data_IF_687546361756
#
_entry.id   IF_687546361756
#
_cell.length_a   1.000
_cell.length_b   1.000
_cell.length_c   1.000
_cell.angle_alpha   90.00
_cell.angle_beta   90.00
_cell.angle_gamma   90.00
#
_symmetry.space_group_name_H-M   'P 1'
#
loop_
_entity.id
_entity.type
_entity.pdbx_description
1 polymer ?
#
# COMPACT_ATOMS: atom_id res chain seq x y z
N UNK A 1 24.57 -0.53 -32.08
CA UNK A 1 24.02 -1.66 -31.24
C UNK A 1 22.12 -1.53 -31.73
N UNK A 2 21.21 -1.98 -32.11
CA UNK A 2 19.82 -1.48 -31.80
C UNK A 2 19.40 -1.49 -30.14
N UNK A 3 18.76 -0.07 -29.37
CA UNK A 3 18.20 -0.16 -28.44
C UNK A 3 17.28 -1.41 -27.93
N UNK A 4 17.05 -1.87 -26.92
CA UNK A 4 16.52 -3.06 -26.38
C UNK A 4 14.89 -2.44 -26.06
N UNK A 5 14.50 -3.18 -26.13
CA UNK A 5 12.95 -2.98 -26.39
C UNK A 5 12.26 -2.45 -24.60
N UNK A 6 11.52 -1.66 -24.30
CA UNK A 6 11.23 -1.25 -23.31
C UNK A 6 9.44 -1.01 -23.36
N UNK A 7 9.02 -2.21 -22.85
CA UNK A 7 7.53 -1.70 -22.65
C UNK A 7 7.09 -1.04 -21.13
N UNK A 8 6.27 -0.11 -20.77
CA UNK A 8 6.09 0.72 -19.77
C UNK A 8 4.88 0.43 -20.02
N UNK A 9 4.10 -0.01 -18.74
CA UNK A 9 2.66 -0.39 -18.41
C UNK A 9 1.52 0.54 -18.14
N UNK A 10 2.35 1.74 -17.66
CA UNK A 10 1.59 3.26 -17.02
C UNK A 10 2.27 4.45 -17.26
N UNK A 11 0.79 5.27 -17.58
CA UNK A 11 1.55 6.76 -17.28
C UNK A 11 2.96 7.04 -16.81
N UNK A 12 3.33 7.48 -17.82
CA UNK A 12 4.82 8.02 -17.35
C UNK A 12 5.15 9.98 -17.63
N UNK A 13 5.69 10.59 -16.49
CA UNK A 13 6.17 11.68 -16.70
C UNK A 13 7.52 11.98 -17.83
N UNK A 14 7.10 12.98 -19.01
CA UNK A 14 8.16 13.43 -19.73
C UNK A 14 9.46 13.00 -19.45
N UNK A 15 9.71 13.77 -18.43
CA UNK A 15 11.50 13.88 -18.04
C UNK A 15 11.99 12.16 -17.94
N UNK A 16 10.83 11.21 -17.00
CA UNK A 16 11.37 10.19 -17.57
C UNK A 16 11.33 9.14 -18.64
N UNK A 17 10.34 9.75 -19.69
CA UNK A 17 10.33 9.20 -20.91
C UNK A 17 11.81 10.37 -21.59
N UNK A 18 12.07 11.16 -21.55
CA UNK A 18 13.39 11.69 -21.90
C UNK A 18 14.80 11.08 -21.81
N UNK A 19 14.63 10.35 -20.17
CA UNK A 19 15.79 9.87 -19.10
C UNK A 19 16.18 8.10 -20.04
N UNK A 20 14.51 7.78 -20.52
CA UNK A 20 14.58 6.28 -20.93
C UNK A 20 15.11 5.94 -22.43
N UNK A 21 14.61 7.44 -23.17
CA UNK A 21 14.44 7.15 -24.59
C UNK A 21 16.15 6.94 -24.97
N UNK A 22 17.53 7.59 -24.47
CA UNK A 22 18.58 7.21 -25.44
C UNK A 22 19.03 6.02 -25.15
N UNK A 23 18.62 4.95 -23.84
CA UNK A 23 18.85 3.10 -24.02
C UNK A 23 17.71 2.97 -24.15
N UNK A 24 16.49 2.87 -24.83
CA UNK A 24 15.45 1.95 -24.87
C UNK A 24 14.67 2.61 -25.93
N UNK A 25 13.66 1.74 -27.02
CA UNK A 25 12.81 1.83 -27.87
C UNK A 25 11.66 1.70 -26.89
N UNK A 26 10.71 2.49 -26.72
CA UNK A 26 10.00 2.47 -25.70
C UNK A 26 8.30 2.58 -26.32
N UNK A 27 7.71 1.44 -25.92
CA UNK A 27 6.15 1.07 -26.34
C UNK A 27 5.60 1.49 -24.85
N UNK A 28 4.47 2.65 -25.06
CA UNK A 28 3.84 3.47 -23.63
C UNK A 28 2.60 3.16 -23.69
N UNK A 29 2.34 2.96 -22.53
CA UNK A 29 0.70 2.77 -22.22
C UNK A 29 0.89 4.10 -20.99
N UNK A 30 0.19 5.12 -22.26
CA UNK A 30 -0.15 6.58 -21.77
C UNK A 30 -1.85 6.23 -21.27
N UNK A 31 -2.96 5.47 -21.05
CA UNK A 31 -3.87 5.26 -20.15
C UNK A 31 -3.99 5.14 -18.45
N UNK A 32 -4.82 5.14 -18.17
CA UNK A 32 -4.89 5.08 -16.75
C UNK A 32 -5.29 3.80 -16.28
N UNK A 33 -5.24 2.59 -17.72
CA UNK A 33 -6.27 1.49 -17.55
C UNK A 33 -5.02 0.38 -17.41
N UNK A 34 -5.78 -0.66 -16.65
CA UNK A 34 -5.05 -2.49 -16.02
C UNK A 34 -4.99 -2.64 -17.92
N UNK A 35 -4.01 -3.03 -17.61
CA UNK A 35 -3.13 -4.44 -18.50
C UNK A 35 -3.85 -5.62 -17.93
N UNK A 36 -4.75 -6.46 -18.79
CA UNK A 36 -5.39 -7.74 -18.36
C UNK A 36 -3.88 -8.68 -19.13
N UNK A 37 -4.30 -10.10 -18.59
CA UNK A 37 -2.98 -10.82 -19.28
C UNK A 37 -3.13 -10.90 -20.30
N UNK A 38 -3.95 -11.18 -21.31
CA UNK A 38 -3.59 -11.08 -22.56
C UNK A 38 -3.32 -10.49 -23.56
N UNK A 39 -3.38 -9.09 -22.99
CA UNK A 39 -2.98 -7.59 -23.55
C UNK A 39 -1.32 -7.71 -22.98
N UNK A 40 -1.33 -8.03 -21.92
CA UNK A 40 0.57 -7.94 -21.10
C UNK A 40 1.25 -9.26 -21.94
N UNK A 41 0.87 -10.52 -21.99
CA UNK A 41 1.45 -11.17 -22.92
C UNK A 41 1.77 -11.20 -24.27
N UNK A 42 0.87 -10.08 -25.22
CA UNK A 42 0.92 -9.92 -26.80
C UNK A 42 2.02 -8.73 -26.56
N UNK A 43 1.85 -8.00 -25.58
CA UNK A 43 2.96 -6.28 -25.28
C UNK A 43 4.41 -6.92 -25.34
N UNK A 44 4.08 -8.20 -24.17
CA UNK A 44 5.59 -8.77 -23.50
C UNK A 44 6.72 -9.54 -24.83
N UNK A 45 6.08 -10.11 -25.47
CA UNK A 45 6.73 -10.92 -26.93
C UNK A 45 7.97 -10.71 -27.14
N UNK A 46 7.80 -9.23 -27.49
CA UNK A 46 9.44 -8.66 -28.00
C UNK A 46 9.88 -7.74 -27.35
N UNK A 47 10.00 -7.53 -25.65
CA UNK A 47 10.38 -6.91 -25.24
C UNK A 47 11.58 -7.25 -24.02
N UNK A 48 12.86 -6.81 -24.18
CA UNK A 48 13.87 -7.01 -23.46
C UNK A 48 13.64 -6.11 -21.84
N UNK A 49 13.12 -5.23 -21.78
CA UNK A 49 12.66 -4.63 -20.11
C UNK A 49 11.30 -4.11 -20.22
N UNK A 50 10.58 -4.07 -18.63
CA UNK A 50 9.37 -3.61 -18.72
C UNK A 50 9.84 -2.58 -17.03
N UNK A 51 8.40 -1.73 -17.56
CA UNK A 51 8.59 -0.47 -16.36
C UNK A 51 6.73 -0.75 -15.71
N UNK A 52 6.70 -1.18 -14.84
CA UNK A 52 5.57 -1.46 -14.25
C UNK A 52 4.86 -0.78 -13.22
N UNK A 53 3.48 -0.38 -12.95
CA UNK A 53 2.70 0.27 -11.49
C UNK A 53 2.40 -1.36 -11.29
N UNK A 54 1.28 -1.11 -10.57
CA UNK A 54 0.29 -2.34 -9.22
C UNK A 54 -0.71 -2.49 -10.67
N UNK A 55 -1.08 -2.08 -11.89
CA UNK A 55 -1.58 -2.12 -12.91
C UNK A 55 -1.54 -2.80 -13.68
N UNK A 56 -0.88 -4.05 -14.10
CA UNK A 56 -0.27 -5.14 -14.81
C UNK A 56 0.45 -5.91 -14.14
N UNK A 57 -0.29 -7.66 -14.25
CA UNK A 57 0.02 -8.59 -13.38
C UNK A 57 0.92 -9.17 -13.97
N UNK A 58 2.06 -9.61 -13.47
CA UNK A 58 2.88 -10.42 -14.46
C UNK A 58 2.79 -11.95 -13.78
N UNK A 59 1.91 -12.69 -14.11
CA UNK A 59 1.63 -14.39 -13.67
C UNK A 59 2.93 -14.62 -14.61
N UNK A 60 3.05 -15.93 -13.66
CA UNK A 60 3.78 -17.67 -14.46
C UNK A 60 4.11 -17.45 -15.61
N UNK A 61 2.43 -17.28 -16.18
CA UNK A 61 2.55 -17.34 -17.77
C UNK A 61 2.64 -16.35 -18.86
N UNK A 62 2.21 -15.33 -18.35
CA UNK A 62 2.70 -13.86 -18.82
C UNK A 62 4.94 -13.98 -19.05
N UNK A 63 4.97 -14.03 -17.94
CA UNK A 63 6.49 -14.46 -17.53
C UNK A 63 7.10 -15.20 -18.85
N UNK A 64 6.63 -16.88 -18.24
CA UNK A 64 7.18 -17.52 -19.53
C UNK A 64 6.59 -17.67 -21.07
N UNK A 65 6.21 -16.80 -21.14
CA UNK A 65 5.89 -15.89 -22.54
C UNK A 65 6.52 -14.89 -23.16
N UNK A 66 7.37 -14.42 -22.08
CA UNK A 66 8.52 -13.34 -22.78
C UNK A 66 9.86 -13.42 -23.18
N UNK A 67 10.35 -14.19 -23.94
CA UNK A 67 11.53 -15.35 -23.73
C UNK A 67 13.05 -14.37 -24.03
N UNK A 68 12.56 -13.22 -24.26
CA UNK A 68 14.08 -12.06 -24.08
C UNK A 68 13.50 -10.84 -23.38
N UNK A 69 12.71 -10.85 -21.93
CA UNK A 69 12.35 -10.29 -21.13
C UNK A 69 13.75 -11.01 -20.33
N UNK A 70 14.27 -9.56 -19.52
CA UNK A 70 15.70 -9.47 -19.00
C UNK A 70 15.68 -8.90 -17.53
N UNK A 71 14.37 -7.86 -17.22
CA UNK A 71 14.39 -6.42 -16.43
C UNK A 71 12.40 -6.68 -16.23
N UNK A 72 12.23 -6.56 -14.99
CA UNK A 72 11.16 -5.99 -14.86
C UNK A 72 11.27 -4.73 -13.56
N UNK A 73 11.36 -3.72 -13.90
CA UNK A 73 11.32 -2.60 -12.58
C UNK A 73 10.01 -2.00 -12.33
N UNK A 74 9.69 -2.38 -11.42
CA UNK A 74 8.72 -1.76 -10.22
C UNK A 74 8.85 -0.72 -9.98
N UNK A 75 8.09 0.81 -10.50
CA UNK A 75 7.99 2.17 -9.35
C UNK A 75 6.98 1.70 -7.82
N UNK A 76 6.95 0.75 -7.50
CA UNK A 76 6.22 0.21 -6.32
C UNK A 76 6.99 -0.05 -5.29
N UNK A 77 6.74 -0.06 -4.14
CA UNK A 77 7.54 -0.44 -3.11
C UNK A 77 6.77 -2.41 -3.33
N UNK A 78 5.22 -2.32 -3.02
CA UNK A 78 5.22 -3.85 -3.05
C UNK A 78 5.26 -4.37 -4.65
N UNK A 79 4.97 -5.96 -4.75
CA UNK A 79 5.43 -6.40 -6.02
C UNK A 79 5.08 -7.60 -6.41
N UNK A 80 4.08 -7.97 -5.24
CA UNK A 80 3.08 -9.06 -5.22
C UNK A 80 1.99 -9.13 -6.54
N UNK A 81 1.86 -8.00 -7.22
CA UNK A 81 1.67 -8.67 -9.03
C UNK A 81 2.50 -8.82 -9.92
N UNK A 82 4.20 -9.43 -9.49
CA UNK A 82 5.00 -9.81 -9.99
C UNK A 82 5.38 -11.27 -9.50
N UNK A 83 5.43 -12.20 -10.38
CA UNK A 83 5.69 -13.73 -9.87
C UNK A 83 7.20 -13.88 -10.02
N UNK A 84 7.84 -13.46 -9.02
CA UNK A 84 9.25 -14.21 -8.04
C UNK A 84 9.76 -14.79 -8.72
N UNK A 85 8.94 -15.66 -8.08
CA UNK A 85 10.02 -17.13 -8.79
C UNK A 85 10.25 -17.51 -10.29
N UNK A 86 9.37 -17.38 -10.76
CA UNK A 86 9.12 -17.67 -12.18
C UNK A 86 10.21 -16.48 -12.84
N UNK A 87 10.47 -15.03 -12.50
CA UNK A 87 11.15 -14.31 -12.72
C UNK A 87 12.70 -15.42 -12.29
N UNK A 88 12.87 -15.73 -11.33
CA UNK A 88 13.97 -16.03 -10.65
C UNK A 88 14.24 -17.47 -11.60
N UNK A 89 13.31 -18.28 -11.91
CA UNK A 89 13.66 -19.28 -12.61
C UNK A 89 14.23 -19.43 -14.59
N UNK A 90 13.65 -17.85 -15.18
CA UNK A 90 14.20 -17.75 -16.36
C UNK A 90 15.16 -16.53 -15.99
N UNK A 91 15.87 -16.31 -15.10
CA UNK A 91 17.10 -14.84 -15.00
C UNK A 91 16.74 -13.82 -15.10
N UNK A 92 15.25 -13.23 -14.72
CA UNK A 92 14.86 -12.04 -15.28
C UNK A 92 15.19 -11.30 -13.82
N UNK A 93 15.54 -10.19 -14.11
CA UNK A 93 15.54 -9.21 -12.62
C UNK A 93 14.52 -8.49 -12.34
N UNK A 94 14.23 -8.53 -10.70
CA UNK A 94 12.70 -7.95 -10.73
C UNK A 94 13.67 -6.80 -9.87
N UNK A 95 12.98 -5.32 -9.93
CA UNK A 95 13.53 -3.93 -8.92
C UNK A 95 12.75 -3.61 -8.06
N UNK A 96 12.36 -2.82 -7.33
CA UNK A 96 11.18 -2.19 -6.83
C UNK A 96 11.62 -0.88 -6.37
N UNK A 97 11.34 0.32 -5.83
CA UNK A 97 11.12 1.49 -5.69
C UNK A 97 11.49 1.40 -4.26
N UNK A 98 11.95 1.02 -3.31
CA UNK A 98 12.08 1.30 -1.71
C UNK A 98 12.54 2.94 -1.48
N UNK A 99 11.85 2.91 -0.48
CA UNK A 99 12.12 4.25 0.33
C UNK A 99 11.22 5.73 0.08
N UNK A 100 11.08 5.55 -1.52
CA UNK A 100 10.70 6.88 -1.44
C UNK A 100 9.08 7.53 -1.46
N UNK A 101 8.41 6.34 -0.77
CA UNK A 101 7.00 6.47 -0.43
C UNK A 101 6.92 6.74 1.27
N UNK A 102 8.12 6.32 2.23
CA UNK A 102 7.76 5.83 2.78
C UNK A 102 7.33 7.52 4.14
N UNK A 103 7.39 8.96 3.86
CA UNK A 103 6.96 9.54 4.47
C UNK A 103 5.43 10.17 3.99
N UNK A 104 5.03 9.87 2.33
CA UNK A 104 3.67 10.41 2.09
C UNK A 104 2.68 9.06 2.49
N UNK A 105 3.28 7.94 2.46
CA UNK A 105 2.34 6.91 3.09
C UNK A 105 1.71 6.90 4.56
N UNK A 106 3.26 7.08 4.86
CA UNK A 106 2.89 7.64 6.36
C UNK A 106 2.09 9.17 6.73
N UNK A 107 2.40 10.13 6.26
CA UNK A 107 0.97 11.12 6.16
C UNK A 107 -0.26 10.87 6.08
N UNK A 108 -0.59 10.02 5.15
CA UNK A 108 -1.72 9.54 4.35
C UNK A 108 -2.71 8.74 5.22
N UNK A 109 -1.90 7.48 5.88
CA UNK A 109 -2.04 6.89 7.04
C UNK A 109 -2.43 7.63 8.74
N UNK A 110 -1.73 8.39 8.79
CA UNK A 110 -2.23 9.72 9.45
C UNK A 110 -3.74 10.52 9.09
N UNK A 111 -4.03 11.08 8.05
CA UNK A 111 -5.17 11.31 7.34
C UNK A 111 -6.20 10.70 7.50
N UNK A 112 -6.15 9.46 7.22
CA UNK A 112 -7.18 8.46 7.14
C UNK A 112 -7.31 7.98 8.51
N UNK A 113 -6.50 7.71 9.54
CA UNK A 113 -6.90 7.62 10.87
C UNK A 113 -7.69 8.79 10.70
N UNK A 114 -6.98 9.73 10.85
CA UNK A 114 -7.89 11.32 11.78
C UNK A 114 -9.25 11.61 10.90
N UNK A 115 -8.98 10.91 10.05
CA UNK A 115 -10.86 11.26 9.11
C UNK A 115 -11.55 10.27 9.34
N UNK A 116 -11.39 8.79 9.56
CA UNK A 116 -12.08 7.43 10.23
C UNK A 116 -12.41 8.18 11.61
N UNK A 117 -11.23 8.03 12.66
CA UNK A 117 -11.94 8.79 14.27
C UNK A 117 -12.68 9.56 14.34
N UNK A 118 -12.62 10.85 13.77
CA UNK A 118 -13.04 11.71 13.80
C UNK A 118 -14.70 12.31 12.90
N UNK A 119 -14.73 10.92 11.77
CA UNK A 119 -16.17 10.93 11.01
C UNK A 119 -15.87 12.29 10.02
N UNK A 120 -14.99 12.37 9.33
CA UNK A 120 -14.77 13.47 8.61
C UNK A 120 -15.53 13.50 7.37
N UNK A 121 -15.73 12.73 6.54
CA UNK A 121 -15.79 12.23 5.73
C UNK A 121 -17.55 11.96 5.20
N UNK A 122 -18.11 11.79 6.71
CA UNK A 122 -19.27 11.20 6.89
C UNK A 122 -20.16 12.58 6.82
N UNK A 123 -19.63 13.88 7.88
CA UNK A 123 -20.08 14.91 8.18
C UNK A 123 -19.67 16.10 7.35
N UNK A 124 -19.05 15.63 6.65
CA UNK A 124 -18.86 16.49 5.23
C UNK A 124 -20.13 16.37 4.38
N UNK A 125 -20.01 14.66 3.36
CA UNK A 125 -20.98 14.68 2.68
C UNK A 125 -22.36 14.62 3.14
N UNK A 126 -22.53 14.89 4.81
CA UNK A 126 -24.10 15.80 5.25
C UNK A 126 -24.00 16.80 5.22
N UNK A 127 -22.79 17.36 5.28
CA UNK A 127 -23.11 19.14 5.02
C UNK A 127 -23.23 19.69 3.71
N UNK A 128 -22.16 18.80 2.33
CA UNK A 128 -22.66 18.95 1.30
C UNK A 128 -23.93 18.76 1.00
N UNK A 129 -24.93 17.87 1.08
CA UNK A 129 -26.48 17.17 0.91
C UNK A 129 -27.16 18.19 1.70
N UNK A 130 -26.89 19.43 2.32
CA UNK A 130 -27.37 20.25 2.83
C UNK A 130 -28.15 20.47 4.22
N UNK A 131 -28.30 19.41 4.79
CA UNK A 131 -28.90 19.00 5.92
C UNK A 131 -28.48 19.50 7.14
N UNK A 132 -27.23 20.45 7.46
CA UNK A 132 -27.33 21.40 8.07
C UNK A 132 -27.69 22.47 8.67
N UNK A 133 -28.98 22.57 9.57
CA UNK A 133 -29.73 23.55 9.68
C UNK A 133 -29.41 24.12 11.05
N UNK A 134 -29.16 23.74 11.82
CA UNK A 134 -28.72 23.94 13.52
C UNK A 134 -27.38 22.74 13.51
N UNK A 135 -26.98 23.96 14.33
CA UNK A 135 -25.51 23.18 15.76
C UNK A 135 -26.71 21.73 16.38
N UNK A 136 -25.56 20.84 16.78
CA UNK A 136 -26.06 19.77 17.37
C UNK A 136 -25.07 19.15 18.29
N UNK A 137 -24.85 19.00 19.79
CA UNK A 137 -24.25 18.83 20.86
C UNK A 137 -23.87 17.00 20.49
N UNK A 138 -25.01 16.50 19.90
CA UNK A 138 -24.51 15.11 19.83
C UNK A 138 -24.15 14.48 18.39
N UNK A 139 -24.19 15.47 17.59
CA UNK A 139 -23.38 15.32 16.45
C UNK A 139 -22.41 14.73 15.79
N UNK A 140 -22.24 13.58 15.08
CA UNK A 140 -20.70 13.47 14.27
C UNK A 140 -20.36 13.08 15.69
N UNK A 141 -20.33 12.17 16.75
CA UNK A 141 -19.19 12.30 17.92
C UNK A 141 -17.98 10.98 17.41
N UNK A 142 -17.17 11.46 17.60
CA UNK A 142 -16.49 10.04 17.35
C UNK A 142 -15.30 9.97 17.83
N UNK A 143 -13.76 9.51 18.11
CA UNK A 143 -12.80 9.20 18.93
C UNK A 143 -11.99 9.67 18.84
N UNK A 144 -11.78 10.01 20.52
CA UNK A 144 -9.90 10.95 21.23
C UNK A 144 -8.85 9.93 20.09
N UNK A 145 -7.87 10.61 19.32
CA UNK A 145 -6.75 10.56 19.38
C UNK A 145 -5.57 10.25 20.02
N UNK A 146 -5.20 11.69 20.56
CA UNK A 146 -4.67 11.90 21.69
C UNK A 146 -4.34 11.48 22.96
N UNK A 147 -3.57 10.59 23.72
CA UNK A 147 -3.16 9.79 24.47
C UNK A 147 -3.88 8.58 24.65
N UNK A 148 -4.11 8.29 23.28
CA UNK A 148 -4.65 6.76 23.44
C UNK A 148 -3.45 5.77 22.51
N UNK A 149 -3.80 4.47 22.77
CA UNK A 149 -2.79 3.18 22.29
C UNK A 149 -2.76 3.27 20.68
N UNK A 150 -1.25 3.45 19.93
CA UNK A 150 -1.45 3.15 18.42
C UNK A 150 -0.89 2.06 18.34
N UNK A 151 -1.39 0.77 17.67
CA UNK A 151 -0.93 -0.19 17.53
C UNK A 151 -0.38 -0.41 16.13
N UNK A 152 0.78 -1.04 15.71
CA UNK A 152 1.48 -1.21 14.33
C UNK A 152 1.55 -2.62 14.17
N UNK A 153 1.02 -3.01 13.71
CA UNK A 153 1.30 -4.80 12.72
C UNK A 153 2.01 -4.40 11.54
N UNK A 154 3.49 -4.53 11.63
CA UNK A 154 4.30 -4.40 10.37
C UNK A 154 5.01 -3.02 10.27
N UNK A 155 6.02 -3.06 11.59
CA UNK A 155 6.65 -1.81 12.34
C UNK A 155 8.49 -2.03 11.06
N UNK A 156 7.95 -2.03 9.55
CA UNK A 156 8.87 -1.63 8.39
C UNK A 156 9.10 -0.34 8.68
N UNK A 157 10.18 0.24 7.56
CA UNK A 157 10.58 1.91 7.39
C UNK A 157 9.05 2.58 7.14
N UNK A 158 8.13 2.05 6.39
CA UNK A 158 6.66 3.21 6.69
C UNK A 158 6.39 3.05 8.08
N UNK A 159 5.88 2.10 8.90
CA UNK A 159 5.59 1.74 9.90
C UNK A 159 5.94 2.57 11.14
N UNK A 160 7.42 2.67 11.28
CA UNK A 160 8.12 3.80 11.77
C UNK A 160 8.04 4.88 10.98
N UNK A 161 8.19 5.35 10.27
CA UNK A 161 7.33 6.48 10.15
C UNK A 161 6.21 7.30 10.60
N UNK A 162 5.23 6.37 10.66
CA UNK A 162 3.80 6.28 11.30
C UNK A 162 4.10 6.46 12.56
N UNK A 163 4.80 5.42 13.57
CA UNK A 163 5.22 5.62 14.96
C UNK A 163 5.86 6.83 15.30
N UNK A 164 6.67 7.78 14.57
CA UNK A 164 7.17 8.68 14.75
C UNK A 164 5.90 9.68 14.73
N UNK A 165 5.17 10.24 13.86
CA UNK A 165 4.01 10.89 13.88
C UNK A 165 3.20 11.10 15.47
N UNK A 166 3.10 10.01 15.94
CA UNK A 166 2.21 9.83 17.34
C UNK A 166 2.80 10.07 18.32
N UNK A 167 3.87 11.03 17.88
CA UNK A 167 4.54 11.99 19.28
C UNK A 167 3.91 13.48 19.41
N UNK A 168 3.29 13.71 17.93
CA UNK A 168 2.24 14.85 18.07
C UNK A 168 1.19 14.81 18.77
N UNK A 169 0.78 13.63 19.18
CA UNK A 169 -0.92 13.21 19.75
C UNK A 169 -0.25 12.05 21.21
N UNK A 170 0.41 12.78 21.71
CA UNK A 170 0.81 11.48 22.98
C UNK A 170 0.72 10.29 23.37
N UNK A 171 0.60 9.55 22.24
CA UNK A 171 0.21 8.60 22.13
C UNK A 171 1.40 7.21 22.93
N UNK A 172 1.25 6.48 22.95
CA UNK A 172 1.39 5.20 23.32
C UNK A 172 1.98 4.35 22.49
N UNK A 173 2.98 3.88 21.65
CA UNK A 173 2.80 3.05 20.75
C UNK A 173 3.58 1.36 20.60
N UNK A 174 2.59 0.68 20.60
CA UNK A 174 3.07 -1.12 20.60
C UNK A 174 2.95 -1.58 18.95
N UNK A 175 3.94 -2.45 19.17
CA UNK A 175 3.43 -2.68 17.65
C UNK A 175 3.77 -4.53 17.61
N UNK A 176 4.04 -4.93 16.54
CA UNK A 176 3.91 -6.58 16.03
C UNK A 176 4.74 -6.66 14.85
N UNK A 177 5.93 -7.75 14.91
CA UNK A 177 6.76 -7.73 13.89
C UNK A 177 7.52 -9.59 13.96
N UNK A 178 6.92 -10.14 13.00
CA UNK A 178 8.46 -11.22 13.17
C UNK A 178 9.73 -11.33 13.71
N UNK A 179 10.25 -9.99 13.61
CA UNK A 179 11.59 -10.13 13.95
C UNK A 179 11.38 -8.56 15.33
N UNK A 180 11.75 -8.27 16.31
CA UNK A 180 11.51 -6.82 17.03
C UNK A 180 12.69 -6.35 16.02
N UNK A 181 12.66 -4.98 16.48
CA UNK A 181 13.29 -3.77 16.20
C UNK A 181 14.63 -3.96 16.95
N UNK A 182 15.83 -2.99 16.28
CA UNK A 182 16.73 -2.39 17.74
C UNK A 182 16.17 -1.40 18.14
N UNK A 183 17.29 -1.30 19.57
CA UNK A 183 16.78 -0.69 20.20
C UNK A 183 16.87 1.33 20.06
N UNK A 184 17.58 1.72 18.85
CA UNK A 184 17.78 2.84 18.11
C UNK A 184 16.33 2.92 17.35
N UNK A 185 15.87 1.81 16.55
CA UNK A 185 15.19 1.96 15.76
C UNK A 185 13.20 2.25 16.59
N UNK A 186 13.55 1.27 17.70
CA UNK A 186 12.27 1.37 18.65
C UNK A 186 12.25 2.88 19.34
N UNK A 187 13.69 3.36 19.46
CA UNK A 187 13.26 4.74 20.28
C UNK A 187 13.12 6.17 18.79
N UNK A 188 13.35 6.11 18.12
CA UNK A 188 13.22 6.93 16.33
C UNK A 188 11.55 6.45 16.15
N UNK A 189 11.07 5.32 16.25
CA UNK A 189 9.63 4.92 16.24
C UNK A 189 8.88 5.50 17.78
N UNK A 190 9.38 6.35 18.00
CA UNK A 190 8.37 7.10 19.31
C UNK A 190 8.65 5.70 20.79
N UNK A 191 9.70 5.56 21.13
CA UNK A 191 9.74 4.63 21.72
C UNK A 191 8.74 3.48 21.94
N UNK A 192 8.55 2.73 20.88
CA UNK A 192 7.66 2.16 20.21
C UNK A 192 7.92 0.37 21.27
N UNK A 193 7.13 -0.47 21.83
CA UNK A 193 7.08 -1.28 22.40
C UNK A 193 6.57 -2.51 21.66
N UNK A 194 7.61 -3.70 21.54
CA UNK A 194 7.22 -5.04 20.56
C UNK A 194 6.47 -5.86 21.76
N UNK A 195 5.54 -6.14 21.32
CA UNK A 195 4.45 -7.53 21.76
C UNK A 195 3.81 -7.90 20.65
N UNK A 196 3.51 -9.48 21.34
CA UNK A 196 3.16 -10.26 21.02
C UNK A 196 1.42 -10.17 19.83
N UNK A 197 1.26 -10.60 19.09
CA UNK A 197 0.26 -10.09 18.47
C UNK A 197 -1.24 -9.94 19.14
N UNK A 198 -1.58 -11.04 20.00
CA UNK A 198 -2.69 -11.13 20.87
C UNK A 198 -2.58 -9.64 21.22
N UNK A 199 -1.35 -9.52 22.30
CA UNK A 199 -1.26 -8.14 23.02
C UNK A 199 -2.09 -6.74 22.05
N UNK A 200 -1.37 -7.11 21.06
CA UNK A 200 -1.29 -5.57 20.05
C UNK A 200 -2.85 -5.90 19.87
N UNK A 201 -3.49 -6.32 19.77
CA UNK A 201 -5.09 -6.80 19.13
C UNK A 201 -5.76 -6.52 20.58
N UNK A 202 -5.31 -6.75 21.62
CA UNK A 202 -6.13 -6.53 22.85
C UNK A 202 -5.92 -4.97 23.31
N UNK A 203 -4.79 -4.53 22.90
CA UNK A 203 -4.61 -3.19 23.49
C UNK A 203 -4.06 -2.21 22.80
N UNK A 204 -4.43 -2.24 21.55
CA UNK A 204 -4.49 -1.02 20.42
C UNK A 204 -5.82 -0.24 20.19
N UNK A 205 -6.00 0.95 20.92
CA UNK A 205 -6.89 1.67 20.42
C UNK A 205 -7.57 1.93 18.66
N UNK A 206 -6.17 2.18 18.10
CA UNK A 206 -6.12 2.30 16.98
C UNK A 206 -5.26 1.41 16.50
N UNK A 207 -5.58 0.68 15.44
CA UNK A 207 -4.58 -0.61 14.86
C UNK A 207 -4.52 -0.02 13.61
N UNK A 208 -3.31 -0.35 13.07
CA UNK A 208 -2.69 0.45 11.51
C UNK A 208 -2.06 -1.18 10.93
N UNK A 209 -2.33 -1.30 9.90
CA UNK A 209 -1.49 -2.64 9.18
C UNK A 209 -0.71 -2.20 8.05
N UNK A 210 0.71 -2.15 8.22
CA UNK A 210 1.87 -2.04 7.40
C UNK A 210 2.38 -3.54 6.95
N UNK A 211 1.70 -4.99 7.39
CA UNK A 211 2.57 -6.03 6.39
C UNK A 211 2.41 -5.86 5.27
N UNK A 212 3.43 -6.77 4.62
CA UNK A 212 3.61 -7.26 3.07
C UNK A 212 2.12 -8.35 2.89
N UNK A 213 1.67 -8.23 2.09
CA UNK A 213 0.88 -9.05 1.32
C UNK A 213 1.51 -10.19 0.97
N UNK A 214 1.74 -11.33 1.74
CA UNK A 214 1.74 -12.77 1.16
C UNK A 214 1.27 -13.96 1.69
N UNK A 215 1.63 -15.51 1.16
CA UNK A 215 0.76 -16.59 1.50
C UNK A 215 0.06 -16.86 3.53
N UNK A 216 0.94 -16.06 3.90
CA UNK A 216 1.30 -16.16 5.45
C UNK A 216 0.41 -14.76 6.19
N UNK A 217 0.63 -13.90 5.54
CA UNK A 217 -0.50 -12.57 5.43
C UNK A 217 -1.57 -12.56 4.88
N UNK A 218 -1.75 -13.52 3.83
CA UNK A 218 -3.42 -13.92 3.91
C UNK A 218 -4.31 -13.93 4.73
N UNK A 219 -5.15 -12.63 4.47
CA UNK A 219 -6.49 -12.56 5.99
C UNK A 219 -5.77 -13.22 7.52
N UNK A 220 -4.38 -12.74 8.02
CA UNK A 220 -4.19 -12.75 8.51
C UNK A 220 -4.63 -11.66 9.81
N UNK A 221 -5.48 -10.94 9.50
CA UNK A 221 -6.55 -10.05 10.47
C UNK A 221 -7.79 -10.81 9.73
N UNK A 222 -8.53 -11.62 10.23
CA UNK A 222 -9.62 -12.31 10.07
C UNK A 222 -10.80 -12.41 11.55
N UNK A 223 -11.57 -13.03 11.30
CA UNK A 223 -12.79 -12.92 12.54
C UNK A 223 -12.49 -13.33 14.15
N UNK A 224 -11.23 -14.19 13.91
CA UNK A 224 -11.14 -14.53 15.21
C UNK A 224 -10.20 -13.08 15.60
N UNK A 225 -9.22 -12.75 15.00
CA UNK A 225 -8.43 -11.46 15.32
C UNK A 225 -9.11 -10.75 15.69
N UNK A 226 -10.07 -10.17 14.92
CA UNK A 226 -11.08 -9.04 14.65
C UNK A 226 -11.79 -9.34 16.09
N UNK A 227 -12.52 -10.40 16.47
CA UNK A 227 -13.10 -10.54 17.82
C UNK A 227 -11.73 -10.33 18.96
N UNK A 228 -10.95 -10.46 18.65
CA UNK A 228 -9.79 -10.11 20.04
C UNK A 228 -9.15 -8.58 20.20
N UNK A 229 -9.69 -8.00 19.02
CA UNK A 229 -9.46 -6.78 19.33
C UNK A 229 -10.31 -6.13 20.16
N UNK A 230 -9.78 -5.03 20.61
CA UNK A 230 -10.66 -4.22 21.71
C UNK A 230 -12.14 -3.49 21.51
N UNK A 231 -13.17 -4.07 22.07
CA UNK A 231 -14.24 -3.10 21.66
C UNK A 231 -14.07 -1.61 21.55
N UNK A 232 -14.92 -1.14 20.52
CA UNK A 232 -14.71 0.34 20.09
C UNK A 232 -13.20 0.33 19.56
N UNK A 233 -12.51 -0.66 19.14
CA UNK A 233 -11.02 0.01 18.26
C UNK A 233 -11.65 0.55 16.77
N UNK A 234 -10.24 1.16 16.49
CA UNK A 234 -10.38 1.77 14.77
C UNK A 234 -9.31 1.01 13.90
N UNK A 235 -9.41 0.45 13.03
CA UNK A 235 -8.55 -0.18 12.02
C UNK A 235 -8.19 0.47 10.90
N UNK A 236 -7.11 0.39 10.49
CA UNK A 236 -6.52 1.35 9.67
C UNK A 236 -5.71 0.46 8.44
N UNK A 237 -6.11 0.36 7.31
CA UNK A 237 -5.54 -0.72 6.31
C UNK A 237 -4.84 0.10 5.47
N UNK A 238 -3.51 0.20 5.23
CA UNK A 238 -3.05 1.09 4.10
C UNK A 238 -1.75 0.15 3.46
N UNK A 239 -1.84 -1.10 3.59
CA UNK A 239 -0.87 -2.06 3.73
C UNK A 239 -1.41 -2.76 2.16
N UNK A 240 -2.27 -3.84 2.26
CA UNK A 240 -3.23 -4.68 1.19
C UNK A 240 -4.28 -5.18 1.30
N UNK A 241 -5.10 -5.02 0.85
CA UNK A 241 -6.27 -5.43 1.11
C UNK A 241 -7.11 -7.13 1.05
N UNK A 242 -6.12 -8.08 1.07
CA UNK A 242 -6.24 -9.64 1.20
C UNK A 242 -5.44 -9.72 2.83
N UNK A 243 -4.83 -8.39 3.14
CA UNK A 243 -4.35 -9.05 4.45
C UNK A 243 -5.81 -8.91 6.11
N UNK A 244 -6.45 -8.71 5.24
CA UNK A 244 -7.80 -8.24 6.09
C UNK A 244 -8.96 -9.65 5.41
N UNK A 245 -9.73 -10.12 6.23
CA UNK A 245 -10.87 -10.74 5.91
C UNK A 245 -11.87 -9.56 5.40
N UNK A 246 -12.21 -9.37 4.07
CA UNK A 246 -13.34 -8.03 3.98
C UNK A 246 -14.40 -8.83 4.74
N UNK A 247 -15.07 -9.73 4.60
CA UNK A 247 -16.11 -10.08 4.84
C UNK A 247 -16.33 -10.75 6.43
N UNK A 248 -15.40 -10.57 7.13
CA UNK A 248 -15.06 -10.92 8.43
C UNK A 248 -15.52 -9.42 8.95
N UNK A 249 -14.64 -8.43 8.58
CA UNK A 249 -14.76 -6.82 9.32
C UNK A 249 -15.71 -6.25 9.15
N UNK A 250 -16.59 -6.17 7.94
CA UNK A 250 -17.96 -6.09 7.61
C UNK A 250 -18.95 -6.61 8.51
N UNK A 251 -19.09 -7.53 9.08
CA UNK A 251 -19.52 -7.96 10.31
C UNK A 251 -19.13 -7.56 11.59
N UNK A 252 -17.75 -7.37 11.97
CA UNK A 252 -17.50 -6.73 13.03
C UNK A 252 -17.48 -4.92 13.05
N UNK A 253 -17.87 -4.82 11.89
CA UNK A 253 -18.29 -3.39 11.61
C UNK A 253 -19.66 -3.16 12.31
N UNK A 254 -20.65 -4.27 11.44
CA UNK A 254 -22.03 -3.96 11.81
C UNK A 254 -22.37 -4.12 13.22
N UNK A 255 -21.65 -5.06 13.51
CA UNK A 255 -21.96 -5.27 15.01
C UNK A 255 -21.80 -4.51 16.39
N UNK A 256 -20.58 -3.18 15.81
CA UNK A 256 -19.78 -2.46 16.14
C UNK A 256 -19.19 -2.76 17.31
N UNK A 257 -18.26 -3.95 16.94
CA UNK A 257 -17.60 -4.11 18.19
C UNK A 257 -15.96 -3.30 17.28
N UNK A 258 -15.70 -3.36 15.98
CA UNK A 258 -15.16 -2.45 16.04
C UNK A 258 -15.64 -1.18 15.92
N UNK A 259 -15.60 -0.11 15.93
CA UNK A 259 -16.39 1.28 15.78
C UNK A 259 -16.24 1.43 14.92
N UNK A 260 -14.98 1.89 13.79
CA UNK A 260 -14.73 2.03 12.34
C UNK A 260 -13.72 1.79 11.76
N UNK A 261 -13.30 1.79 10.48
CA UNK A 261 -12.49 1.44 9.40
C UNK A 261 -12.04 2.22 8.35
N UNK A 262 -10.57 2.97 8.41
CA UNK A 262 -10.12 3.48 7.20
C UNK A 262 -9.73 2.56 6.09
N UNK A 263 -10.06 2.55 4.86
CA UNK A 263 -9.25 1.76 3.95
C UNK A 263 -8.63 2.37 2.88
N UNK A 264 -7.73 2.08 2.32
CA UNK A 264 -6.98 2.53 0.90
C UNK A 264 -7.14 1.34 0.21
N UNK A 265 -6.95 -0.06 0.56
CA UNK A 265 -6.87 -0.93 -0.34
C UNK A 265 -7.69 -1.81 0.21
N UNK A 266 -7.96 -2.85 -1.17
CA UNK A 266 -8.93 -3.72 -1.08
C UNK A 266 -8.19 -4.76 -1.61
N UNK A 267 -9.29 -6.11 -1.31
CA UNK A 267 -9.20 -7.23 -1.77
C UNK A 267 -9.06 -8.07 -3.32
N UNK A 268 -10.18 -7.16 -3.89
CA UNK A 268 -10.21 -7.46 -5.28
C UNK A 268 -10.12 -6.21 -6.33
N UNK A 269 -9.21 -5.15 -5.67
CA UNK A 269 -8.73 -3.66 -6.28
C UNK A 269 -8.88 -4.24 -7.97
N UNK A 270 -9.30 -3.08 -8.73
CA UNK A 270 -9.90 -1.83 -8.21
C UNK A 270 -11.61 -2.48 -7.48
N UNK A 271 -12.18 -3.57 -7.92
CA UNK A 271 -13.43 -3.83 -7.55
C UNK A 271 -13.45 -4.27 -5.82
N UNK A 272 -13.71 -3.43 -5.04
CA UNK A 272 -14.45 -3.42 -3.86
C UNK A 272 -15.27 -4.63 -3.35
N UNK A 273 -15.73 -4.94 -2.01
CA UNK A 273 -16.69 -5.65 -1.79
C UNK A 273 -17.53 -4.40 -1.24
N UNK A 274 -18.73 -4.69 -2.51
CA UNK A 274 -19.93 -3.60 -2.36
C UNK A 274 -21.00 -3.26 -1.12
N UNK A 275 -20.84 -4.10 0.21
CA UNK A 275 -21.39 -4.09 1.11
C UNK A 275 -20.42 -2.69 1.93
N UNK A 276 -18.86 -2.37 2.08
CA UNK A 276 -18.69 -1.60 2.27
C UNK A 276 -18.91 0.19 1.88
N UNK A 277 -19.95 0.22 0.81
CA UNK A 277 -21.01 1.56 0.61
C UNK A 277 -21.67 1.75 1.12
N UNK A 278 -21.82 0.69 1.56
CA UNK A 278 -22.89 0.80 2.62
C UNK A 278 -23.25 1.13 4.20
N UNK A 279 -21.52 1.33 4.70
CA UNK A 279 -21.49 1.37 5.74
C UNK A 279 -20.62 2.36 6.39
N UNK A 280 -21.95 3.72 6.94
CA UNK A 280 -21.61 4.58 7.67
C UNK A 280 -20.02 4.99 8.46
N UNK A 281 -19.44 4.01 9.09
CA UNK A 281 -18.56 3.63 9.86
C UNK A 281 -17.19 3.23 9.03
N UNK A 282 -16.97 3.23 7.71
CA UNK A 282 -16.15 3.22 6.89
C UNK A 282 -15.50 4.72 6.02
N UNK A 283 -14.41 4.64 6.34
CA UNK A 283 -13.57 5.89 4.99
C UNK A 283 -13.05 4.77 4.35
N UNK A 284 -13.26 5.36 2.93
CA UNK A 284 -12.39 4.78 1.47
C UNK A 284 -12.24 5.04 0.75
N UNK A 285 -10.91 5.00 0.36
CA UNK A 285 -9.82 5.80 -0.27
C UNK A 285 -9.16 4.71 -1.40
N UNK A 286 -9.45 5.12 -2.89
CA UNK A 286 -8.72 4.14 -3.94
C UNK A 286 -7.46 3.45 -4.20
N UNK A 287 -6.72 3.74 -3.49
CA UNK A 287 -5.58 3.25 -3.66
C UNK A 287 -4.71 4.39 -3.67
N UNK A 288 -4.57 5.53 -3.03
CA UNK A 288 -3.70 6.99 -2.93
C UNK A 288 -2.59 7.18 -1.63
N UNK A 289 -2.25 6.06 -1.04
CA UNK A 289 -1.48 6.20 0.04
C UNK A 289 -0.08 7.19 -0.41
N UNK A 290 0.11 7.22 -1.69
CA UNK A 290 1.44 7.70 -1.99
C UNK A 290 1.38 8.13 -3.11
N UNK A 291 -0.14 9.24 -3.30
CA UNK A 291 -0.65 9.96 -4.59
C UNK A 291 -0.14 11.19 -4.14
N UNK A 292 0.96 11.82 -3.77
CA UNK A 292 1.45 12.91 -4.01
C UNK A 292 2.56 13.19 -5.02
N UNK A 293 2.46 14.13 -6.09
CA UNK A 293 3.35 14.24 -7.48
C UNK A 293 4.85 14.06 -6.98
N UNK A 294 5.06 14.96 -6.52
CA UNK A 294 6.76 14.23 -6.06
C UNK A 294 6.81 13.15 -5.64
N UNK A 295 6.41 12.59 -4.58
CA UNK A 295 6.68 10.82 -4.83
C UNK A 295 6.37 10.26 -5.56
N UNK A 296 5.14 9.94 -6.35
CA UNK A 296 4.93 9.63 -7.75
C UNK A 296 6.16 10.10 -9.12
N UNK A 297 6.90 11.30 -9.21
CA UNK A 297 7.93 11.25 -9.58
C UNK A 297 9.31 10.64 -9.10
N UNK A 298 9.61 10.47 -7.87
CA UNK A 298 10.29 9.98 -6.87
C UNK A 298 10.11 8.21 -7.27
N UNK A 299 9.27 7.76 -7.61
CA UNK A 299 9.00 6.21 -7.38
C UNK A 299 9.41 6.03 -9.29
N UNK A 300 8.88 7.15 -10.07
CA UNK A 300 9.06 6.64 -11.90
C UNK A 300 10.48 6.73 -11.84
N UNK A 301 11.59 7.83 -11.36
CA UNK A 301 13.19 8.37 -11.13
C UNK A 301 13.30 6.76 -10.54
N UNK A 302 13.01 6.00 -9.39
CA UNK A 302 14.23 5.01 -9.02
C UNK A 302 13.67 4.08 -10.09
N UNK A 303 12.48 3.58 -10.24
CA UNK A 303 12.74 2.34 -11.61
C UNK A 303 13.22 3.17 -12.44
N UNK A 304 13.18 4.27 -13.49
CA UNK A 304 13.68 4.86 -14.22
C UNK A 304 15.66 4.19 -14.46
N UNK A 305 16.08 4.91 -13.29
CA UNK A 305 17.30 4.27 -12.61
C UNK A 305 17.60 3.38 -12.70
N UNK A 306 17.35 2.49 -12.09
CA UNK A 306 17.33 0.50 -12.24
C UNK A 306 17.51 0.35 -13.68
N UNK A 307 16.65 0.55 -14.85
CA UNK A 307 16.78 0.37 -16.27
C UNK A 307 17.71 0.88 -17.04
N UNK A 308 18.03 2.32 -16.29
CA UNK A 308 19.40 2.73 -16.69
C UNK A 308 20.35 2.01 -16.90
N UNK A 309 20.49 2.15 -15.60
CA UNK A 309 21.59 1.10 -14.85
C UNK A 309 22.16 -0.45 -15.25
N UNK A 310 20.58 -1.10 -15.60
CA UNK A 310 20.84 -2.43 -16.48
C UNK A 310 21.35 -2.24 -17.85
N UNK A 311 20.61 -1.14 -18.63
CA UNK A 311 21.09 -1.11 -19.77
C UNK A 311 22.74 -0.82 -20.37
N UNK A 312 23.50 0.46 -19.16
CA UNK A 312 24.71 0.77 -19.39
C UNK A 312 25.70 -0.18 -18.81
N UNK A 313 25.22 -0.83 -17.82
CA UNK A 313 26.40 -2.07 -17.34
C UNK A 313 25.65 -3.56 -16.19
N UNK A 314 24.68 -3.85 -17.21
CA UNK A 314 23.70 -5.20 -16.89
C UNK A 314 23.49 -5.46 -15.16
N UNK A 315 23.67 -4.30 -14.50
CA UNK A 315 23.15 -4.13 -13.12
C UNK A 315 22.10 -3.28 -12.33
N UNK A 316 21.54 -3.67 -11.44
CA UNK A 316 20.71 -3.17 -10.85
C UNK A 316 21.09 -2.73 -9.74
N UNK A 317 20.24 -1.84 -8.79
CA UNK A 317 20.10 -1.07 -7.85
C UNK A 317 19.65 -1.18 -6.40
N UNK A 318 18.12 -1.71 -6.53
CA UNK A 318 17.34 -2.50 -5.94
C UNK A 318 16.66 -3.88 -5.86
N UNK A 319 17.39 -4.71 -6.76
CA UNK A 319 17.16 -6.13 -6.85
C UNK A 319 16.67 -6.81 -5.75
N UNK A 320 15.31 -7.79 -6.12
CA UNK A 320 14.56 -8.13 -5.00
C UNK A 320 14.58 -9.61 -5.00
N UNK A 321 14.98 -10.00 -5.99
CA UNK A 321 15.53 -11.76 -6.61
C UNK A 321 16.53 -11.93 -6.87
#
# INVERSE_FOLDING_TARGET
MTKPNLLITCPAFPEILEQLSPHFDIELNQQESSVNEDQLIQKLHNKQAAFTAGNARFTAKAIRSAPQLKIISAMTVGYDNIDIASCAEQGILVTNSPDVVNQTTADFAWALLLATARRVTEAEHWLRAGHWDKWQLRGFLGADVHGKTLGIWGMGRIGQAIARRSMGFDMQVLYHNRTRLTVEQESYANNATFVSKQELLQRADHLVLMVPYTAATHHCLGAEELAQMRPGAILINTARGGVVDDAALIEALRNQHIAAAGLDVFEHEPHLNPEFLSLPNVVLTPHIASASEPTRRAMQQCAANNLIRFAEFGEVINLVN
#
